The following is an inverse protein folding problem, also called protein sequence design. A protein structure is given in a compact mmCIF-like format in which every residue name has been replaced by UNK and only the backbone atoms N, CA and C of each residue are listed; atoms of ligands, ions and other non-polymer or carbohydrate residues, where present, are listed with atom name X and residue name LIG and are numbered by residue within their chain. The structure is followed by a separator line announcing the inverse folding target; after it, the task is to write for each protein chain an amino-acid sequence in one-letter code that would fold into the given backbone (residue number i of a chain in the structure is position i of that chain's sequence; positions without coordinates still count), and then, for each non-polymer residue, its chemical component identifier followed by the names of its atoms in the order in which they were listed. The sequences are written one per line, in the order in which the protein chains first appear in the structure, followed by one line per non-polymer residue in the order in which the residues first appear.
data_IF_381725072836
#
_entry.id   IF_381725072836
#
_cell.length_a   1.000
_cell.length_b   1.000
_cell.length_c   1.000
_cell.angle_alpha   90.00
_cell.angle_beta   90.00
_cell.angle_gamma   90.00
#
_symmetry.space_group_name_H-M   'P 1'
#
loop_
_entity.id
_entity.type
_entity.pdbx_description
1 polymer ?
#
# COMPACT_ATOMS: atom_id res chain seq x y z
N UNK A 1 -19.81 -20.87 32.33
CA UNK A 1 -20.20 -19.37 31.32
C UNK A 1 -19.17 -18.33 30.55
N UNK A 2 -18.59 -17.72 31.99
CA UNK A 2 -17.38 -16.91 31.40
C UNK A 2 -15.85 -17.27 30.84
N UNK A 3 -15.49 -18.13 31.35
CA UNK A 3 -14.56 -19.01 30.69
C UNK A 3 -14.75 -19.57 29.50
N UNK A 4 -15.98 -19.83 28.94
CA UNK A 4 -16.43 -20.39 27.39
C UNK A 4 -16.10 -19.19 26.36
N UNK A 5 -17.22 -17.93 27.05
CA UNK A 5 -16.76 -16.84 26.14
C UNK A 5 -15.29 -16.18 25.84
N UNK A 6 -14.82 -16.66 27.01
CA UNK A 6 -13.52 -15.49 26.72
C UNK A 6 -12.43 -16.91 25.86
N UNK A 7 -12.47 -18.29 26.05
CA UNK A 7 -12.16 -18.81 24.90
C UNK A 7 -12.55 -19.24 23.61
N UNK A 8 -13.96 -18.86 23.34
CA UNK A 8 -14.16 -18.19 21.92
C UNK A 8 -14.00 -17.51 21.29
N UNK A 9 -14.40 -16.03 22.01
CA UNK A 9 -13.21 -14.91 21.54
C UNK A 9 -11.49 -15.34 21.46
N UNK A 10 -10.99 -15.74 22.29
CA UNK A 10 -9.90 -16.08 22.15
C UNK A 10 -9.56 -17.11 20.72
N UNK A 11 -10.40 -17.93 20.30
CA UNK A 11 -10.26 -18.63 18.99
C UNK A 11 -10.39 -17.85 17.93
N UNK A 12 -11.55 -17.21 18.15
CA UNK A 12 -11.94 -16.48 17.23
C UNK A 12 -10.78 -15.42 16.61
N UNK A 13 -10.29 -14.45 17.50
CA UNK A 13 -8.79 -13.69 17.44
C UNK A 13 -7.86 -14.44 17.20
N UNK A 14 -7.87 -15.57 16.93
CA UNK A 14 -6.53 -16.30 16.53
C UNK A 14 -6.87 -16.69 14.96
N UNK A 15 -7.74 -17.43 14.82
CA UNK A 15 -8.66 -17.37 13.48
C UNK A 15 -8.38 -16.38 12.48
N UNK A 16 -8.85 -15.21 12.85
CA UNK A 16 -8.87 -13.61 12.20
C UNK A 16 -6.93 -13.40 11.69
N UNK A 17 -6.55 -13.70 12.73
CA UNK A 17 -4.83 -13.37 12.67
C UNK A 17 -4.23 -14.17 11.58
N UNK A 18 -4.71 -15.87 11.52
CA UNK A 18 -4.23 -16.51 10.47
C UNK A 18 -4.94 -16.56 9.25
N UNK A 19 -5.74 -15.93 8.89
CA UNK A 19 -6.78 -15.35 7.38
C UNK A 19 -5.93 -14.90 6.84
N UNK A 20 -5.57 -15.33 5.38
CA UNK A 20 -4.91 -14.94 4.32
C UNK A 20 -5.46 -13.42 3.43
N UNK A 21 -5.40 -12.46 3.39
CA UNK A 21 -5.66 -11.24 2.65
C UNK A 21 -6.81 -11.68 1.51
N UNK A 22 -6.22 -12.76 0.94
CA UNK A 22 -6.94 -13.03 -0.53
C UNK A 22 -8.67 -13.52 0.07
N UNK A 23 -8.23 -14.48 1.04
CA UNK A 23 -9.52 -15.24 1.34
C UNK A 23 -10.39 -13.41 2.40
N UNK A 24 -9.89 -12.47 2.50
CA UNK A 24 -10.62 -11.42 3.40
C UNK A 24 -10.91 -10.67 2.33
N UNK A 25 -10.18 -10.30 1.12
CA UNK A 25 -10.63 -9.68 -0.13
C UNK A 25 -12.09 -10.58 -1.01
N UNK A 26 -12.10 -11.90 -0.77
CA UNK A 26 -13.20 -12.20 -1.15
C UNK A 26 -14.21 -12.49 -0.72
N UNK A 27 -14.17 -12.25 0.82
CA UNK A 27 -15.12 -12.52 1.73
C UNK A 27 -16.43 -11.69 1.49
N UNK A 28 -17.40 -11.89 0.55
CA UNK A 28 -18.73 -11.17 0.77
C UNK A 28 -19.80 -10.61 1.58
N UNK A 29 -19.30 -12.14 2.83
CA UNK A 29 -19.93 -11.14 4.46
C UNK A 29 -19.37 -9.98 5.13
N UNK A 30 -17.95 -9.64 4.34
CA UNK A 30 -17.42 -8.30 5.57
C UNK A 30 -17.67 -7.51 4.32
N UNK A 31 -17.27 -5.43 5.23
CA UNK A 31 -17.32 -5.00 4.46
C UNK A 31 -16.39 -4.52 3.21
N UNK A 32 -15.84 -4.17 2.38
CA UNK A 32 -15.14 -4.24 1.48
C UNK A 32 -14.19 -2.58 1.64
N UNK A 33 -13.40 -2.75 3.04
CA UNK A 33 -13.08 -1.64 3.48
C UNK A 33 -11.26 -2.10 3.94
N UNK A 34 -10.59 -1.23 3.28
CA UNK A 34 -8.89 -1.48 3.74
C UNK A 34 -8.16 0.08 4.02
N UNK A 35 -7.34 0.06 4.80
CA UNK A 35 -6.34 1.73 4.22
C UNK A 35 -5.02 0.90 4.44
N UNK A 36 -4.18 2.15 4.27
CA UNK A 36 -2.53 2.35 4.69
C UNK A 36 -2.32 2.88 5.88
N UNK A 37 -1.76 3.20 6.30
CA UNK A 37 -0.58 4.16 7.79
C UNK A 37 0.61 4.12 6.90
N UNK A 38 0.79 5.46 7.57
CA UNK A 38 2.10 5.93 7.13
C UNK A 38 2.55 5.99 8.84
N UNK A 39 3.88 5.21 8.89
CA UNK A 39 4.86 5.13 10.22
C UNK A 39 5.06 6.50 10.48
N UNK A 40 4.96 6.98 11.97
CA UNK A 40 5.39 8.38 12.32
C UNK A 40 6.92 9.05 11.80
N UNK A 41 7.25 10.25 11.65
CA UNK A 41 8.10 10.91 11.66
C UNK A 41 9.19 10.42 12.69
N UNK A 42 10.16 10.55 12.82
CA UNK A 42 11.34 10.31 14.43
C UNK A 42 11.16 11.32 14.97
N UNK A 43 10.76 11.08 16.31
CA UNK A 43 10.00 11.91 17.16
C UNK A 43 8.88 12.01 17.41
N UNK A 44 7.94 12.05 16.85
CA UNK A 44 6.43 12.19 16.85
C UNK A 44 5.81 11.41 17.64
N UNK A 45 6.52 9.84 17.80
CA UNK A 45 6.15 8.98 19.01
C UNK A 45 4.70 7.94 18.18
N UNK A 46 4.37 7.53 18.71
CA UNK A 46 3.38 6.53 18.10
C UNK A 46 1.53 7.03 18.29
N UNK A 47 1.03 7.82 18.99
CA UNK A 47 -0.32 8.39 19.58
C UNK A 47 -1.05 9.11 18.17
N UNK A 48 -0.12 9.63 17.05
CA UNK A 48 -1.04 9.87 15.60
C UNK A 48 -1.30 8.70 15.09
N UNK A 49 -0.46 7.87 14.92
CA UNK A 49 -0.51 6.72 14.38
C UNK A 49 -1.81 5.73 14.54
N UNK A 50 -1.37 5.33 16.20
CA UNK A 50 -2.97 4.48 16.66
C UNK A 50 -4.30 5.51 16.40
N UNK A 51 -4.19 6.79 16.35
CA UNK A 51 -5.35 7.56 16.72
C UNK A 51 -6.07 7.27 15.48
N UNK A 52 -5.15 7.39 14.35
CA UNK A 52 -5.64 7.32 13.06
C UNK A 52 -6.55 5.81 12.86
N UNK A 53 -5.71 4.52 13.20
CA UNK A 53 -6.20 3.58 13.38
C UNK A 53 -7.80 3.36 14.28
N UNK A 54 -7.60 3.96 15.14
CA UNK A 54 -8.48 3.60 16.48
C UNK A 54 -9.83 4.23 15.77
N UNK A 55 -9.82 5.77 14.93
CA UNK A 55 -10.85 6.23 14.31
C UNK A 55 -11.26 5.45 13.05
N UNK A 56 -10.21 4.52 12.45
CA UNK A 56 -11.00 3.89 10.82
C UNK A 56 -11.57 2.21 11.40
N UNK A 57 -10.82 1.86 12.54
CA UNK A 57 -11.32 0.68 12.95
C UNK A 57 -12.95 0.49 13.27
N UNK A 58 -13.79 1.50 13.72
CA UNK A 58 -14.98 1.37 13.50
C UNK A 58 -15.55 0.85 12.10
N UNK A 59 -14.98 1.03 11.01
CA UNK A 59 -15.41 0.48 10.18
C UNK A 59 -15.22 -0.40 9.67
N UNK A 60 -14.63 -1.58 10.38
CA UNK A 60 -13.95 -3.02 10.34
C UNK A 60 -13.30 -3.35 9.03
N UNK A 61 -12.29 -2.84 9.03
CA UNK A 61 -10.93 -2.74 8.01
C UNK A 61 -10.78 -4.49 7.52
N UNK A 62 -11.13 -4.46 6.91
CA UNK A 62 -10.19 -6.42 6.22
C UNK A 62 -9.01 -6.52 6.95
N UNK A 63 -7.91 -5.39 6.23
CA UNK A 63 -6.44 -5.66 6.56
C UNK A 63 -6.02 -3.97 6.48
N UNK A 64 -5.04 -3.51 6.84
CA UNK A 64 -4.24 -2.54 7.33
C UNK A 64 -2.87 -2.49 6.49
N UNK A 65 -2.76 -1.86 5.45
CA UNK A 65 -1.39 -1.61 4.88
C UNK A 65 -0.44 -0.71 5.64
N UNK A 66 0.81 -1.30 6.01
CA UNK A 66 1.95 -0.27 6.68
C UNK A 66 3.05 0.02 5.06
N UNK A 67 3.23 1.55 5.05
CA UNK A 67 4.14 2.16 3.99
C UNK A 67 5.54 2.11 4.69
N UNK A 68 6.49 1.71 3.70
CA UNK A 68 7.50 2.07 3.81
C UNK A 68 8.34 3.13 3.31
N UNK A 69 8.93 3.48 3.69
CA UNK A 69 10.25 4.93 3.07
C UNK A 69 11.42 4.43 3.35
N UNK A 70 12.35 4.80 2.32
CA UNK A 70 13.35 4.50 2.36
C UNK A 70 14.43 5.40 3.31
N UNK A 71 15.09 5.19 3.74
CA UNK A 71 16.24 6.13 4.06
C UNK A 71 16.47 7.27 2.89
N UNK A 72 16.81 8.84 3.58
CA UNK A 72 17.19 10.03 2.84
C UNK A 72 18.64 10.15 2.82
N UNK A 73 19.26 11.25 2.37
CA UNK A 73 20.79 11.43 2.33
C UNK A 73 20.33 13.08 2.32
N UNK A 74 21.21 13.42 3.35
CA UNK A 74 21.78 14.63 3.73
C UNK A 74 22.72 15.36 3.86
N UNK A 75 22.97 16.56 3.50
CA UNK A 75 24.54 16.63 3.41
C UNK A 75 24.71 18.35 4.42
N UNK A 76 25.74 17.32 5.07
CA UNK A 76 25.59 17.91 6.33
C UNK A 76 26.92 18.89 6.10
N UNK A 77 27.17 20.45 6.71
CA UNK A 77 28.79 21.24 6.57
C UNK A 77 29.12 20.60 7.54
N UNK A 78 30.57 20.59 6.99
CA UNK A 78 31.82 20.38 8.15
C UNK A 78 32.11 21.74 8.17
N UNK A 79 32.28 22.75 7.83
CA UNK A 79 33.01 24.10 7.37
C UNK A 79 33.77 23.76 6.08
N UNK A 80 34.71 24.94 6.08
CA UNK A 80 35.64 24.84 4.88
C UNK A 80 35.31 24.47 3.23
N UNK A 81 34.00 24.51 2.97
CA UNK A 81 33.45 23.89 1.70
C UNK A 81 33.05 22.06 1.99
N UNK A 82 33.57 21.89 2.81
CA UNK A 82 33.48 20.07 2.81
C UNK A 82 32.08 19.99 3.89
N UNK A 83 31.10 19.37 2.43
CA UNK A 83 29.87 18.62 2.47
C UNK A 83 30.01 16.99 2.98
N UNK A 84 29.13 16.72 3.99
CA UNK A 84 30.03 15.05 4.65
C UNK A 84 28.16 15.00 3.98
N UNK A 85 28.27 13.60 3.22
CA UNK A 85 26.68 12.65 2.90
C UNK A 85 26.25 12.12 3.95
N UNK A 86 25.11 12.26 4.76
CA UNK A 86 24.52 11.39 5.83
C UNK A 86 23.97 10.40 5.05
N UNK A 87 23.50 9.22 5.47
CA UNK A 87 22.13 8.38 5.34
C UNK A 87 21.44 8.48 6.55
N UNK A 88 20.08 8.71 6.40
CA UNK A 88 19.29 9.42 7.52
C UNK A 88 17.64 8.85 7.52
N UNK A 89 17.45 7.82 8.38
CA UNK A 89 15.98 7.51 8.69
C UNK A 89 15.24 8.09 9.06
N UNK A 90 14.18 8.32 8.76
CA UNK A 90 13.16 9.67 8.89
C UNK A 90 11.89 9.05 9.72
N UNK A 91 11.82 7.69 9.53
CA UNK A 91 10.70 6.84 9.92
C UNK A 91 11.13 5.47 10.88
N UNK A 92 10.40 4.73 11.33
CA UNK A 92 10.23 3.34 11.93
C UNK A 92 10.38 2.62 10.65
N UNK A 93 10.97 1.51 11.14
CA UNK A 93 10.67 0.31 9.95
C UNK A 93 9.36 -0.35 9.91
N UNK A 94 8.54 -0.16 8.79
CA UNK A 94 7.83 -1.07 8.62
C UNK A 94 7.19 -2.39 9.27
N UNK A 95 8.11 -3.34 9.50
CA UNK A 95 7.95 -4.96 10.18
C UNK A 95 7.39 -4.21 11.80
N UNK A 96 8.20 -3.23 12.28
CA UNK A 96 8.40 -3.14 13.83
C UNK A 96 6.67 -2.23 13.97
N UNK A 97 6.74 -1.66 13.12
CA UNK A 97 4.91 -1.00 13.08
C UNK A 97 3.48 -1.84 12.84
N UNK A 98 3.76 -3.41 11.79
CA UNK A 98 3.11 -3.50 11.28
C UNK A 98 2.67 -5.19 12.65
N UNK A 99 3.97 -5.49 13.41
CA UNK A 99 4.01 -5.96 14.91
C UNK A 99 3.12 -5.26 15.82
N UNK A 100 3.24 -4.17 15.77
CA UNK A 100 2.35 -3.34 17.21
C UNK A 100 1.03 -3.25 16.63
N UNK A 101 0.56 -3.09 15.40
CA UNK A 101 -0.73 -2.76 14.83
C UNK A 101 -1.19 -4.28 14.73
N UNK A 102 -0.74 -5.56 14.61
CA UNK A 102 -1.41 -6.92 14.43
C UNK A 102 -1.10 -7.42 16.06
N UNK A 103 -0.43 -6.86 16.84
CA UNK A 103 -0.35 -7.35 18.42
C UNK A 103 -1.62 -6.08 19.01
N UNK A 104 -1.57 -4.88 19.13
CA UNK A 104 -3.11 -4.23 19.55
C UNK A 104 -4.53 -4.75 18.78
N UNK A 105 -4.15 -4.70 18.14
CA UNK A 105 -5.78 -4.51 17.48
C UNK A 105 -6.27 -5.63 16.67
N UNK A 106 -5.13 -6.64 16.75
CA UNK A 106 -5.73 -8.48 15.94
C UNK A 106 -6.10 -8.23 14.94
N UNK A 107 -5.96 -7.09 14.02
CA UNK A 107 -6.30 -7.12 12.63
C UNK A 107 -5.49 -7.23 11.48
N UNK A 108 -5.36 -7.86 10.62
CA UNK A 108 -4.26 -8.28 9.69
C UNK A 108 -3.53 -7.21 8.71
N UNK A 109 -2.30 -7.63 8.81
CA UNK A 109 -1.28 -6.25 8.33
C UNK A 109 -0.55 -6.74 7.27
N UNK A 110 -0.70 -5.30 6.55
CA UNK A 110 -0.15 -5.79 5.08
C UNK A 110 1.40 -5.01 5.02
N UNK A 111 2.63 -5.21 5.37
CA UNK A 111 3.58 -4.49 4.98
C UNK A 111 3.82 -4.45 4.25
N UNK A 112 4.54 -3.06 3.31
CA UNK A 112 5.03 -3.11 2.27
C UNK A 112 6.52 -3.25 2.06
N UNK A 113 7.08 -4.19 1.30
CA UNK A 113 8.36 -4.37 0.81
C UNK A 113 9.11 -3.92 -0.21
N UNK A 114 9.64 -2.96 -0.42
CA UNK A 114 10.34 -1.99 -1.70
C UNK A 114 11.55 -2.52 -1.99
N UNK A 115 11.94 -2.34 -3.66
CA UNK A 115 13.38 -2.53 -3.83
C UNK A 115 14.04 -1.17 -3.41
N UNK A 116 13.26 0.17 -3.42
CA UNK A 116 13.87 1.66 -3.11
C UNK A 116 14.75 1.34 -1.67
N UNK A 117 15.61 2.02 -1.68
CA UNK A 117 16.68 1.96 -0.37
C UNK A 117 17.24 0.18 0.28
N UNK A 118 17.11 -0.74 -0.23
CA UNK A 118 17.37 -1.87 0.58
C UNK A 118 18.47 -2.54 -0.84
N UNK A 119 19.10 -3.09 0.10
CA UNK A 119 19.74 -4.50 -0.57
C UNK A 119 19.50 -5.78 -0.70
N UNK A 120 19.57 -6.61 -1.65
CA UNK A 120 19.07 -8.09 -1.19
C UNK A 120 18.93 -8.82 -0.29
N UNK A 121 19.94 -8.70 0.99
CA UNK A 121 20.60 -8.59 1.86
C UNK A 121 19.57 -7.98 2.87
N UNK A 122 19.43 -6.71 2.92
CA UNK A 122 18.28 -6.21 3.87
C UNK A 122 16.73 -6.91 4.00
N UNK A 123 16.62 -7.15 2.60
CA UNK A 123 15.18 -7.70 1.99
C UNK A 123 15.27 -8.91 2.48
N UNK A 124 16.03 -9.89 3.03
CA UNK A 124 16.37 -11.49 3.35
C UNK A 124 16.20 -10.79 4.98
N UNK A 125 16.71 -10.04 5.43
CA UNK A 125 16.53 -10.06 6.59
C UNK A 125 15.07 -9.36 7.17
N UNK A 126 14.35 -8.85 6.43
CA UNK A 126 12.89 -7.96 6.46
C UNK A 126 11.74 -9.55 6.36
N UNK A 127 12.54 -10.30 5.19
CA UNK A 127 11.50 -11.41 5.41
C UNK A 127 12.03 -12.52 6.89
N UNK A 128 13.07 -12.77 6.89
CA UNK A 128 13.25 -13.69 8.15
C UNK A 128 12.77 -13.03 9.51
N UNK A 129 12.30 -11.66 10.01
CA UNK A 129 12.16 -10.83 10.94
C UNK A 129 10.21 -11.03 10.85
N UNK A 130 9.96 -11.07 9.70
CA UNK A 130 8.07 -11.34 9.43
C UNK A 130 7.85 -12.37 9.40
N UNK A 131 9.02 -13.18 8.86
CA UNK A 131 8.67 -15.06 9.60
C UNK A 131 8.20 -15.58 11.28
N UNK A 132 9.43 -14.34 12.31
CA UNK A 132 9.06 -14.88 13.61
C UNK A 132 7.77 -13.95 14.09
N UNK A 133 7.41 -12.94 13.08
CA UNK A 133 6.29 -11.92 13.68
C UNK A 133 5.12 -13.22 13.10
N UNK A 134 4.85 -13.76 12.64
CA UNK A 134 3.53 -14.77 11.71
C UNK A 134 3.05 -13.36 10.57
N UNK A 135 4.01 -13.27 10.31
CA UNK A 135 3.17 -12.21 8.92
C UNK A 135 3.93 -12.82 7.50
N UNK A 136 2.94 -13.27 6.51
CA UNK A 136 2.91 -13.41 5.74
C UNK A 136 2.63 -12.72 4.61
N UNK A 137 1.33 -11.84 4.41
CA UNK A 137 0.98 -11.42 3.45
C UNK A 137 1.58 -9.65 3.38
N UNK A 138 2.28 -9.63 2.18
CA UNK A 138 2.88 -9.08 1.63
C UNK A 138 2.61 -7.75 0.65
N UNK A 139 2.94 -5.83 0.48
CA UNK A 139 2.38 -5.42 -1.11
C UNK A 139 4.06 -5.46 -1.47
N UNK A 140 4.06 -5.85 -2.52
CA UNK A 140 5.65 -5.78 -3.28
C UNK A 140 5.34 -4.58 -3.93
N UNK A 141 6.60 -4.01 -3.67
CA UNK A 141 6.48 -2.79 -4.80
C UNK A 141 7.86 -2.55 -5.22
N UNK A 142 8.09 -1.78 -6.04
CA UNK A 142 9.32 -1.06 -6.59
C UNK A 142 10.07 0.24 -5.57
N UNK A 143 9.13 0.62 -5.27
CA UNK A 143 9.43 1.97 -4.28
C UNK A 143 9.34 3.49 -5.66
N UNK A 144 9.27 4.68 -4.09
CA UNK A 144 9.89 5.73 -5.24
C UNK A 144 11.28 5.95 -5.20
N UNK A 145 12.04 6.30 -6.82
CA UNK A 145 13.21 6.83 -7.16
C UNK A 145 13.78 8.31 -5.71
N UNK A 146 15.09 8.55 -5.31
CA UNK A 146 15.52 9.26 -4.85
C UNK A 146 15.23 10.60 -5.24
N UNK A 147 14.73 12.13 -4.27
CA UNK A 147 14.20 12.79 -5.00
C UNK A 147 15.17 13.74 -5.58
N UNK A 148 16.24 13.64 -5.50
CA UNK A 148 17.91 13.94 -6.20
C UNK A 148 17.64 13.14 -7.17
N UNK A 149 17.26 12.21 -7.65
CA UNK A 149 17.58 11.38 -8.90
C UNK A 149 16.56 11.31 -10.17
N UNK A 150 17.14 11.59 -11.37
CA UNK A 150 15.79 11.65 -12.25
C UNK A 150 15.30 10.21 -12.60
N UNK A 151 16.08 8.72 -12.33
CA UNK A 151 15.53 7.69 -13.03
C UNK A 151 15.65 6.96 -11.43
N UNK A 152 15.02 5.76 -11.08
CA UNK A 152 15.16 4.77 -10.00
C UNK A 152 16.69 4.16 -9.88
N UNK A 153 17.41 3.94 -9.06
CA UNK A 153 18.42 3.80 -8.92
C UNK A 153 18.31 2.52 -7.84
N UNK A 154 18.97 1.45 -8.06
CA UNK A 154 19.08 0.22 -6.85
C UNK A 154 19.57 0.53 -6.01
N UNK A 155 19.46 -0.10 -4.70
CA UNK A 155 21.05 0.04 -3.77
C UNK A 155 21.48 -1.04 -3.44
N UNK A 156 22.92 -0.64 -4.29
CA UNK A 156 23.79 -1.97 -4.25
C UNK A 156 23.26 -3.00 -5.06
N UNK A 157 23.25 -4.20 -4.61
CA UNK A 157 23.03 -5.04 -5.34
C UNK A 157 21.52 -5.43 -5.45
N UNK A 158 20.77 -4.52 -4.69
CA UNK A 158 19.26 -4.78 -4.20
C UNK A 158 18.74 -4.44 -5.76
N UNK A 159 17.14 -4.51 -5.70
CA UNK A 159 16.43 -5.23 -6.88
C UNK A 159 15.77 -3.73 -7.22
N UNK A 160 15.79 -3.75 -9.06
CA UNK A 160 15.44 -2.79 -9.76
C UNK A 160 14.19 -2.70 -10.21
N UNK A 161 13.24 -3.31 -9.61
CA UNK A 161 12.08 -3.49 -10.16
C UNK A 161 11.58 -4.25 -9.05
N UNK A 162 10.20 -4.42 -9.23
CA UNK A 162 9.32 -5.27 -8.65
C UNK A 162 9.42 -6.97 -8.44
N UNK A 163 9.31 -6.89 -10.18
CA UNK A 163 9.45 -8.62 -10.70
C UNK A 163 11.02 -8.99 -10.23
N UNK A 164 12.28 -8.49 -9.47
CA UNK A 164 13.20 -9.11 -9.16
C UNK A 164 13.14 -9.14 -7.71
N UNK A 165 12.36 -8.05 -7.01
CA UNK A 165 12.10 -8.55 -5.89
C UNK A 165 10.66 -9.63 -5.78
N UNK A 166 9.92 -9.81 -6.52
CA UNK A 166 9.00 -11.30 -6.56
C UNK A 166 9.49 -12.76 -6.45
N UNK A 167 10.57 -12.30 -7.34
CA UNK A 167 11.59 -13.33 -7.77
C UNK A 167 12.42 -13.85 -6.51
N UNK A 168 13.21 -13.12 -5.94
CA UNK A 168 13.49 -13.39 -4.60
C UNK A 168 12.72 -13.71 -3.75
N UNK A 169 11.44 -13.28 -3.11
CA UNK A 169 10.51 -13.73 -2.09
C UNK A 169 10.15 -15.02 -2.59
N UNK A 170 10.22 -15.79 -4.14
CA UNK A 170 9.78 -16.87 -4.32
C UNK A 170 11.35 -17.32 -4.30
N UNK A 171 12.27 -17.46 -4.55
CA UNK A 171 13.38 -17.89 -4.11
C UNK A 171 13.32 -18.15 -2.66
N UNK A 172 12.98 -17.46 -1.31
CA UNK A 172 12.85 -17.39 -0.28
C UNK A 172 11.95 -18.38 0.30
N UNK A 173 10.45 -18.52 -0.46
CA UNK A 173 9.93 -19.55 -0.18
C UNK A 173 10.12 -20.92 -0.94
N UNK A 174 10.50 -21.01 -1.72
CA UNK A 174 11.50 -22.20 -2.27
C UNK A 174 12.54 -22.76 -1.46
N UNK A 175 12.81 -22.34 -0.03
CA UNK A 175 13.64 -22.70 0.81
C UNK A 175 15.57 -22.13 0.48
N UNK A 176 15.30 -20.85 -0.19
CA UNK A 176 16.70 -20.71 -0.48
C UNK A 176 17.24 -19.04 -0.26
N UNK A 177 17.99 -19.01 0.77
CA UNK A 177 18.36 -17.83 0.67
C UNK A 177 18.86 -17.11 -0.70
N UNK A 178 19.17 -16.08 -0.54
CA UNK A 178 19.86 -14.84 -2.03
C UNK A 178 20.99 -15.62 -2.26
N UNK A 179 21.69 -15.72 -1.18
CA UNK A 179 22.74 -16.45 -1.63
C UNK A 179 23.24 -18.06 -2.09
N UNK A 180 22.70 -18.68 -2.61
CA UNK A 180 22.22 -19.73 -2.58
C UNK A 180 22.18 -20.82 -1.83
N UNK A 181 22.19 -20.56 -0.21
CA UNK A 181 22.13 -21.53 0.63
C UNK A 181 20.90 -22.09 0.85
N UNK A 182 20.35 -22.93 1.40
CA UNK A 182 19.39 -23.87 2.05
C UNK A 182 18.83 -23.40 3.11
N UNK A 183 17.65 -23.05 3.33
CA UNK A 183 16.47 -22.65 4.57
C UNK A 183 16.68 -23.88 5.17
N UNK A 184 16.80 -24.35 6.31
CA UNK A 184 16.93 -25.77 6.75
C UNK A 184 15.28 -25.88 7.51
N UNK A 185 15.05 -24.71 7.75
CA UNK A 185 13.59 -25.10 8.55
C UNK A 185 12.29 -23.79 7.80
N UNK A 186 12.14 -24.18 6.55
CA UNK A 186 11.13 -22.94 6.09
C UNK A 186 9.83 -22.65 6.99
N UNK A 187 9.67 -21.35 7.12
CA UNK A 187 8.19 -21.16 7.92
C UNK A 187 7.30 -20.89 6.62
N UNK A 188 6.15 -19.96 7.24
CA UNK A 188 4.75 -20.21 6.12
C UNK A 188 4.87 -19.38 5.31
N UNK A 189 5.08 -19.93 3.40
CA UNK A 189 5.41 -18.84 3.07
C UNK A 189 4.61 -17.56 2.62
N UNK A 190 5.47 -16.45 2.27
CA UNK A 190 5.07 -15.17 1.58
C UNK A 190 4.13 -15.13 0.53
N UNK A 191 3.00 -14.67 0.86
CA UNK A 191 1.84 -14.21 -0.09
C UNK A 191 1.72 -12.78 -0.55
N UNK A 192 1.75 -11.97 -1.74
CA UNK A 192 1.86 -10.93 -1.76
C UNK A 192 0.94 -10.35 -3.06
N UNK A 193 -0.11 -9.00 -2.62
CA UNK A 193 -0.15 -8.11 -3.74
C UNK A 193 0.92 -7.18 -4.28
N UNK A 194 0.41 -6.57 -5.28
CA UNK A 194 1.68 -5.72 -6.31
C UNK A 194 0.72 -4.87 -6.76
N UNK A 195 1.14 -3.45 -6.88
CA UNK A 195 0.97 -2.10 -7.73
C UNK A 195 0.23 -2.24 -9.05
N UNK A 196 -0.64 -1.74 -9.63
CA UNK A 196 -0.99 -1.74 -10.67
C UNK A 196 -1.61 -0.31 -11.29
N UNK A 197 -1.73 0.56 -12.20
CA UNK A 197 -1.81 1.73 -12.61
C UNK A 197 -2.77 1.80 -13.63
N UNK A 198 -3.92 1.94 -13.32
CA UNK A 198 -5.60 2.49 -14.56
C UNK A 198 -5.11 3.60 -15.46
N UNK A 199 -4.06 4.38 -15.35
CA UNK A 199 -3.64 5.21 -16.12
C UNK A 199 -2.30 5.54 -16.92
N UNK A 200 -1.71 4.20 -16.61
CA UNK A 200 -0.06 3.48 -17.10
C UNK A 200 0.76 4.21 -15.89
N UNK A 201 1.88 3.30 -15.45
CA UNK A 201 2.76 3.38 -14.46
C UNK A 201 3.56 4.41 -15.83
N UNK A 202 4.42 5.67 -14.68
CA UNK A 202 5.36 6.49 -15.46
C UNK A 202 6.62 6.16 -16.34
N UNK A 203 7.02 4.51 -15.53
CA UNK A 203 8.13 4.70 -16.59
C UNK A 203 7.99 3.52 -17.99
N UNK A 204 6.62 3.13 -17.69
CA UNK A 204 6.05 2.16 -19.44
C UNK A 204 5.32 2.80 -20.34
N UNK A 205 5.99 2.32 -21.99
CA UNK A 205 6.56 3.33 -22.49
C UNK A 205 4.69 3.54 -23.21
N UNK A 206 3.76 2.44 -22.83
CA UNK A 206 2.55 2.45 -23.28
C UNK A 206 1.58 1.43 -22.11
N UNK A 207 0.06 1.45 -22.11
CA UNK A 207 -0.76 0.86 -21.08
C UNK A 207 -0.10 -0.90 -21.98
N UNK A 208 0.49 -1.32 -22.96
CA UNK A 208 0.46 -2.93 -23.25
C UNK A 208 1.68 -2.91 -22.74
N UNK A 209 2.82 -2.49 -22.32
CA UNK A 209 3.93 -3.03 -21.77
C UNK A 209 3.80 -2.48 -20.24
N UNK A 210 2.93 -1.79 -19.69
CA UNK A 210 2.26 -2.13 -18.22
C UNK A 210 1.46 -3.03 -18.03
N UNK A 211 0.66 -3.19 -18.30
CA UNK A 211 0.11 -4.87 -18.41
C UNK A 211 0.57 -5.70 -18.48
N UNK A 212 1.60 -5.82 -19.60
CA UNK A 212 2.91 -6.89 -19.58
C UNK A 212 3.44 -7.08 -18.45
N UNK A 213 3.72 -6.84 -17.82
CA UNK A 213 4.23 -6.51 -16.58
C UNK A 213 3.44 -6.56 -15.10
N UNK A 214 2.36 -6.09 -15.30
CA UNK A 214 1.31 -6.52 -14.27
C UNK A 214 0.77 -8.16 -14.40
N UNK A 215 0.78 -8.67 -15.69
CA UNK A 215 0.79 -10.06 -16.35
C UNK A 215 1.39 -10.69 -15.76
N UNK A 216 3.04 -10.57 -15.87
CA UNK A 216 4.46 -11.18 -14.92
C UNK A 216 4.32 -11.21 -13.93
N UNK A 217 3.85 -9.81 -13.11
CA UNK A 217 3.57 -9.97 -11.99
C UNK A 217 2.79 -11.21 -11.14
N UNK A 218 1.83 -11.30 -11.63
CA UNK A 218 0.54 -12.61 -11.58
C UNK A 218 1.29 -13.82 -11.91
N UNK A 219 1.74 -14.15 -13.14
CA UNK A 219 2.37 -15.16 -13.07
C UNK A 219 3.30 -15.98 -12.44
N UNK A 220 3.91 -14.86 -12.01
CA UNK A 220 5.20 -15.21 -10.79
C UNK A 220 4.36 -15.36 -9.29
N UNK A 221 2.93 -15.33 -9.36
CA UNK A 221 2.29 -15.80 -7.95
C UNK A 221 1.53 -14.48 -7.12
N UNK A 222 1.61 -13.03 -7.70
CA UNK A 222 0.76 -12.26 -7.24
C UNK A 222 -1.00 -12.73 -7.10
N UNK A 223 -1.75 -12.76 -5.71
CA UNK A 223 -2.92 -12.58 -5.68
C UNK A 223 -3.70 -11.91 -5.67
N UNK A 224 -3.05 -10.39 -6.01
CA UNK A 224 -4.30 -9.34 -6.11
C UNK A 224 -3.54 -8.53 -6.07
N UNK A 225 -3.81 -6.75 -7.30
CA UNK A 225 -3.39 -6.13 -7.24
C UNK A 225 -3.76 -4.56 -6.42
N UNK A 226 -3.27 -3.89 -6.38
CA UNK A 226 -3.80 -2.52 -5.80
C UNK A 226 -3.50 -1.39 -6.58
N UNK A 227 -4.39 -0.55 -7.01
CA UNK A 227 -4.31 0.54 -8.38
C UNK A 227 -3.60 1.65 -7.23
N UNK A 228 -3.08 2.49 -8.22
CA UNK A 228 -2.76 4.12 -7.89
C UNK A 228 -3.54 4.63 -7.91
N UNK A 229 -3.89 5.33 -7.39
CA UNK A 229 -4.80 6.67 -7.13
C UNK A 229 -5.34 7.10 -8.95
N UNK A 230 -6.68 7.35 -8.50
CA UNK A 230 -7.28 7.55 -9.69
C UNK A 230 -8.41 8.12 -9.31
N UNK A 231 -9.27 9.29 -10.38
CA UNK A 231 -10.56 10.00 -9.88
C UNK A 231 -11.10 9.66 -10.84
N UNK A 232 -11.26 8.86 -11.69
CA UNK A 232 -11.99 8.56 -13.19
C UNK A 232 -12.22 7.10 -13.27
N UNK A 233 -13.51 6.74 -12.65
CA UNK A 233 -13.76 5.10 -12.76
C UNK A 233 -13.92 4.73 -13.70
N UNK A 234 -13.79 5.11 -14.82
CA UNK A 234 -14.58 4.74 -16.31
C UNK A 234 -12.70 4.63 -16.83
N UNK A 235 -11.43 4.71 -16.28
CA UNK A 235 -10.26 4.75 -16.25
C UNK A 235 -9.99 3.13 -15.39
N UNK A 236 -10.44 2.88 -14.42
CA UNK A 236 -10.34 1.79 -13.31
C UNK A 236 -11.36 1.06 -14.34
N UNK A 237 -12.44 0.26 -14.88
CA UNK A 237 -13.27 0.09 -15.65
C UNK A 237 -12.75 -0.67 -16.76
N UNK A 238 -12.08 0.46 -17.40
CA UNK A 238 -11.43 0.28 -18.83
C UNK A 238 -10.28 -0.61 -18.26
N UNK A 239 -9.27 -0.64 -18.02
CA UNK A 239 -8.01 -1.04 -17.03
C UNK A 239 -8.65 -2.47 -16.80
N UNK A 240 -9.48 -2.62 -16.01
CA UNK A 240 -9.90 -4.04 -15.40
C UNK A 240 -10.28 -5.09 -16.36
N UNK A 241 -11.39 -4.11 -17.53
CA UNK A 241 -11.60 -4.49 -18.29
C UNK A 241 -10.89 -5.07 -19.51
N UNK A 242 -9.62 -4.57 -19.35
CA UNK A 242 -8.29 -5.06 -20.14
C UNK A 242 -7.85 -6.13 -19.80
N UNK A 243 -7.35 -5.83 -18.52
CA UNK A 243 -6.80 -6.97 -18.03
C UNK A 243 -7.58 -8.97 -17.72
N UNK A 244 -8.79 -8.23 -17.64
CA UNK A 244 -9.55 -9.81 -17.93
C UNK A 244 -9.54 -10.44 -19.35
N UNK A 245 -9.40 -9.23 -20.29
CA UNK A 245 -8.58 -9.89 -21.80
C UNK A 245 -7.46 -10.35 -21.68
N UNK A 246 -6.34 -9.62 -21.10
CA UNK A 246 -4.97 -10.30 -21.18
C UNK A 246 -4.67 -11.63 -20.23
N UNK A 247 -5.82 -12.26 -19.85
CA UNK A 247 -5.98 -13.44 -18.50
C UNK A 247 -5.83 -13.03 -17.49
N UNK A 248 -5.56 -11.84 -17.05
CA UNK A 248 -4.93 -10.96 -15.62
C UNK A 248 -6.36 -11.47 -14.41
N UNK A 249 -7.00 -12.35 -13.88
CA UNK A 249 -7.96 -12.72 -13.33
C UNK A 249 -8.28 -12.60 -11.69
N UNK A 250 -6.63 -12.31 -10.86
CA UNK A 250 -6.61 -11.61 -9.46
C UNK A 250 -7.72 -10.11 -9.22
N UNK A 251 -8.10 -10.20 -8.39
CA UNK A 251 -8.86 -9.19 -7.98
C UNK A 251 -7.77 -7.70 -7.89
N UNK A 252 -8.45 -6.28 -8.38
CA UNK A 252 -7.68 -5.72 -8.84
C UNK A 252 -8.46 -4.49 -7.94
N UNK A 253 -7.98 -3.77 -6.69
CA UNK A 253 -8.74 -2.92 -5.99
C UNK A 253 -8.34 -1.62 -6.19
N UNK A 254 -9.22 -1.21 -6.13
CA UNK A 254 -8.88 0.70 -6.38
C UNK A 254 -8.34 1.12 -5.60
N UNK A 255 -7.29 2.16 -5.43
CA UNK A 255 -6.86 2.54 -4.94
C UNK A 255 -7.71 4.37 -4.40
N UNK A 256 -7.89 4.59 -3.39
CA UNK A 256 -9.09 5.97 -3.27
C UNK A 256 -8.23 7.24 -2.56
N UNK A 257 -8.26 7.97 -2.81
CA UNK A 257 -7.46 9.29 -2.72
C UNK A 257 -8.37 10.34 -2.48
N UNK A 258 -9.38 11.20 -1.53
CA UNK A 258 -9.73 11.71 -1.61
C UNK A 258 -8.71 13.70 -1.42
N UNK A 259 -9.23 14.46 -2.35
CA UNK A 259 -8.85 15.69 -2.58
C UNK A 259 -8.85 16.76 -0.95
N UNK A 260 -7.91 16.92 -0.57
CA UNK A 260 -8.21 17.52 1.01
C UNK A 260 -7.46 18.97 1.37
N UNK A 261 -6.69 19.39 0.08
CA UNK A 261 -5.85 20.49 -0.17
C UNK A 261 -5.51 21.18 -1.48
N UNK A 262 -5.75 22.16 -1.25
CA UNK A 262 -5.86 22.94 -2.67
C UNK A 262 -4.16 22.60 -3.53
N UNK A 263 -3.49 22.66 -2.76
CA UNK A 263 -2.13 22.39 -3.55
C UNK A 263 -2.04 20.99 -4.59
N UNK A 264 -3.31 19.81 -4.21
CA UNK A 264 -3.14 19.02 -4.63
C UNK A 264 -3.97 18.94 -6.01
N UNK A 265 -4.27 19.77 -6.24
CA UNK A 265 -4.57 20.02 -7.84
C UNK A 265 -3.33 20.07 -8.70
N UNK A 266 -2.84 20.66 -8.12
CA UNK A 266 -1.31 20.55 -9.03
C UNK A 266 -0.37 19.28 -9.11
N UNK A 267 -0.42 19.07 -7.18
CA UNK A 267 0.50 17.57 -7.14
C UNK A 267 -0.20 16.53 -7.26
N UNK A 268 -1.09 16.09 -7.77
CA UNK A 268 -1.36 14.86 -7.79
C UNK A 268 -0.95 14.34 -9.35
N UNK A 269 -1.43 15.46 -10.73
CA UNK A 269 -1.17 14.90 -11.42
C UNK A 269 0.38 14.84 -12.04
N UNK A 270 1.10 15.99 -11.40
CA UNK A 270 2.23 15.89 -11.48
C UNK A 270 3.10 14.74 -10.85
N UNK A 271 3.00 14.52 -9.56
CA UNK A 271 3.30 13.54 -8.93
C UNK A 271 3.46 11.89 -9.20
N UNK A 272 1.55 11.62 -8.91
CA UNK A 272 0.75 10.00 -9.36
C UNK A 272 0.55 9.66 -11.08
N UNK A 273 0.86 10.93 -11.58
CA UNK A 273 0.60 10.95 -13.45
C UNK A 273 -0.46 10.19 -13.39
N UNK A 274 -1.72 10.94 -12.70
CA UNK A 274 -3.33 10.28 -12.91
C UNK A 274 -3.78 12.09 -13.05
N UNK A 275 -5.04 12.03 -13.67
CA UNK A 275 -5.79 12.81 -14.49
C UNK A 275 -6.48 13.63 -13.04
N UNK A 276 -7.37 14.76 -13.38
CA UNK A 276 -8.15 15.24 -12.57
C UNK A 276 -9.63 15.60 -13.36
N UNK A 277 -10.40 14.83 -13.72
CA UNK A 277 -11.52 15.13 -14.30
C UNK A 277 -11.72 16.25 -14.05
N UNK A 278 -12.59 16.85 -15.61
CA UNK A 278 -12.84 18.57 -15.60
C UNK A 278 -14.33 18.78 -14.59
N UNK A 279 -15.04 17.73 -14.43
CA UNK A 279 -15.92 18.34 -13.16
C UNK A 279 -15.49 17.93 -12.02
N UNK A 280 -14.64 17.64 -11.90
CA UNK A 280 -14.19 17.69 -10.42
C UNK A 280 -13.08 18.65 -10.28
N UNK A 281 -12.12 19.22 -11.28
CA UNK A 281 -11.40 20.09 -11.52
C UNK A 281 -11.83 21.59 -11.22
N UNK A 282 -13.15 21.32 -12.36
CA UNK A 282 -14.14 23.08 -12.11
C UNK A 282 -14.68 23.51 -10.80
N UNK A 283 -15.10 22.57 -10.29
CA UNK A 283 -15.36 22.53 -8.85
C UNK A 283 -14.15 23.12 -7.61
N UNK A 284 -13.20 22.35 -7.63
CA UNK A 284 -12.03 22.32 -6.95
C UNK A 284 -11.29 23.69 -7.19
N UNK A 285 -11.54 23.97 -8.53
CA UNK A 285 -10.27 25.70 -8.36
C UNK A 285 -11.24 26.79 -7.94
N UNK A 286 -12.84 26.66 -8.13
CA UNK A 286 -13.54 28.14 -6.97
C UNK A 286 -12.99 27.80 -6.30
N UNK A 287 -12.81 26.71 -4.88
CA UNK A 287 -12.41 26.50 -3.56
C UNK A 287 -11.05 27.80 -2.97
N UNK A 288 -11.48 28.54 -2.70
CA UNK A 288 -10.85 29.28 -1.55
C UNK A 288 -9.65 28.76 -0.56
N UNK A 289 -10.51 28.07 -0.16
CA UNK A 289 -9.58 27.71 1.46
C UNK A 289 -9.99 25.60 1.09
N UNK A 290 -8.00 25.33 2.21
CA UNK A 290 -8.64 23.89 1.86
C UNK A 290 -9.41 22.55 2.84
N UNK A 291 -10.55 24.05 3.59
CA UNK A 291 -11.58 23.12 4.01
C UNK A 291 -13.11 22.85 2.81
N UNK A 292 -12.81 23.82 2.39
CA UNK A 292 -13.54 24.00 0.83
C UNK A 292 -13.42 22.91 -0.28
N UNK A 293 -11.89 22.83 -0.61
CA UNK A 293 -11.62 21.42 -1.49
C UNK A 293 -11.85 19.86 -0.45
N UNK A 294 -11.59 20.16 0.88
CA UNK A 294 -11.98 18.85 1.67
C UNK A 294 -13.10 18.49 0.88
N UNK A 295 -14.23 19.29 1.57
CA UNK A 295 -15.50 18.43 0.82
C UNK A 295 -15.80 18.14 -0.22
N UNK A 296 -15.63 19.09 -1.58
CA UNK A 296 -15.13 19.22 -2.67
C UNK A 296 -14.93 17.09 -2.98
N UNK A 297 -13.88 17.34 -2.40
CA UNK A 297 -12.82 15.93 -2.33
C UNK A 297 -13.81 14.50 -1.29
N UNK A 298 -14.78 15.11 -0.43
CA UNK A 298 -15.76 13.86 0.04
C UNK A 298 -16.62 14.07 -0.38
N UNK A 299 -17.52 14.65 -1.58
CA UNK A 299 -18.24 14.83 -2.37
C UNK A 299 -18.37 13.52 -3.33
N UNK A 300 -16.98 14.02 -4.04
CA UNK A 300 -16.57 13.02 -5.17
C UNK A 300 -16.34 11.71 -4.62
N UNK A 301 -15.33 11.79 -3.92
CA UNK A 301 -14.91 10.24 -3.57
C UNK A 301 -16.47 9.64 -2.94
N UNK A 302 -17.01 9.91 -2.05
CA UNK A 302 -18.23 8.83 -1.94
C UNK A 302 -19.12 8.62 -2.92
N UNK A 303 -19.18 9.38 -4.35
CA UNK A 303 -19.78 9.01 -5.44
C UNK A 303 -19.22 8.16 -6.17
N UNK A 304 -17.84 8.07 -6.42
CA UNK A 304 -16.67 7.44 -6.93
C UNK A 304 -16.56 6.14 -6.17
N UNK A 305 -17.00 6.11 -4.71
CA UNK A 305 -16.49 4.95 -3.95
C UNK A 305 -18.36 3.89 -4.47
N UNK A 306 -19.56 4.65 -4.21
CA UNK A 306 -20.82 3.93 -5.00
C UNK A 306 -20.76 3.19 -6.16
N UNK A 307 -20.40 4.16 -6.80
CA UNK A 307 -20.25 3.33 -8.40
C UNK A 307 -19.37 1.84 -8.65
N UNK A 308 -18.27 2.02 -7.72
CA UNK A 308 -17.21 1.30 -7.60
C UNK A 308 -17.92 0.30 -7.10
N UNK A 309 -18.26 -0.03 -6.05
CA UNK A 309 -19.24 -0.65 -5.04
C UNK A 309 -20.41 -1.74 -6.05
N UNK A 310 -21.07 -0.79 -6.46
CA UNK A 310 -22.21 -0.94 -7.58
C UNK A 310 -21.68 -1.77 -8.59
N UNK A 311 -20.54 -1.58 -9.17
CA UNK A 311 -20.12 -2.05 -10.48
C UNK A 311 -19.24 -3.29 -10.11
N UNK A 312 -19.18 -3.54 -8.19
CA UNK A 312 -18.58 -5.26 -7.99
C UNK A 312 -16.84 -4.90 -8.00
N UNK A 313 -16.14 -3.77 -7.39
CA UNK A 313 -15.11 -3.80 -7.15
C UNK A 313 -15.13 -4.42 -5.58
N UNK A 314 -13.80 -5.57 -5.92
CA UNK A 314 -13.53 -6.47 -4.71
C UNK A 314 -13.80 -5.59 -3.22
N UNK A 315 -12.70 -4.69 -3.13
CA UNK A 315 -12.60 -3.79 -2.11
C UNK A 315 -12.62 -2.44 -2.30
N UNK A 316 -12.77 -1.80 -1.51
CA UNK A 316 -11.82 -0.01 -1.87
C UNK A 316 -10.61 -0.13 -1.02
N UNK A 317 -9.72 0.64 -1.24
CA UNK A 317 -8.24 0.77 -0.39
C UNK A 317 -8.54 2.38 -0.15
N UNK A 318 -8.20 2.91 1.19
CA UNK A 318 -7.77 4.05 1.09
C UNK A 318 -6.55 4.57 1.48
N UNK A 319 -5.80 5.49 0.83
CA UNK A 319 -4.66 6.48 1.30
C UNK A 319 -4.32 7.48 2.08
N UNK A 320 -4.65 6.78 3.48
CA UNK A 320 -4.89 8.23 4.51
C UNK A 320 -4.19 9.17 4.89
N UNK A 321 -2.87 9.70 4.51
CA UNK A 321 -1.83 10.30 4.54
C UNK A 321 -2.49 11.69 4.39
N UNK A 322 -3.08 12.90 5.19
CA UNK A 322 -3.45 14.05 5.34
C UNK A 322 -4.96 13.51 5.02
N UNK A 323 -6.26 12.91 5.20
CA UNK A 323 -7.04 12.60 4.80
C UNK A 323 -7.99 11.77 5.79
N UNK A 324 -7.69 11.80 6.69
CA UNK A 324 -8.28 10.47 7.73
C UNK A 324 -9.71 11.08 8.13
N UNK A 325 -9.94 12.58 7.99
CA UNK A 325 -11.14 13.04 8.39
C UNK A 325 -12.02 12.90 7.45
N UNK A 326 -11.33 13.30 6.30
CA UNK A 326 -12.52 12.99 4.92
C UNK A 326 -12.95 11.29 4.74
N UNK A 327 -12.01 10.31 4.90
CA UNK A 327 -12.20 9.13 5.12
C UNK A 327 -13.16 8.66 5.70
N UNK A 328 -12.88 8.75 6.98
CA UNK A 328 -14.21 8.64 7.98
C UNK A 328 -15.25 8.90 7.42
N UNK A 329 -15.67 10.62 7.00
CA UNK A 329 -16.87 11.27 6.39
C UNK A 329 -17.23 10.22 5.29
N UNK A 330 -16.42 9.78 4.37
CA UNK A 330 -16.21 8.90 3.17
C UNK A 330 -16.97 7.29 3.64
N UNK A 331 -16.28 7.27 4.71
CA UNK A 331 -17.10 5.69 5.11
C UNK A 331 -18.43 5.77 5.78
N UNK A 332 -18.65 6.73 6.32
CA UNK A 332 -19.64 6.38 7.20
C UNK A 332 -21.11 6.99 6.22
N UNK A 333 -20.35 7.58 5.07
CA UNK A 333 -21.57 7.46 4.01
C UNK A 333 -22.09 6.32 2.88
N UNK A 334 -21.01 5.54 3.01
CA UNK A 334 -20.91 4.35 1.97
C UNK A 334 -21.13 2.66 2.65
N UNK A 335 -20.56 2.50 4.31
CA UNK A 335 -21.20 2.13 4.80
C UNK A 335 -21.83 1.81 5.95
#
# INVERSE_FOLDING_TARGET
MYLYTNLIALTEELDIRNMKVIDLINDNNSKPFSFEVLPPLKGNGTAQLFNTIDRLKAFEPRYINITTHRSEFVYKDLGNGLMQRQRVRRRPGTIAIAAAIQQRYGIPVVPHIVCSGHTREDLEYMLLDLQFLGISDLLVLRGDKAKEDHMFQPTGDGPSHAIELIEQINEFNGGRFFDGTEIKCPGEHFRYGVACYPEKHEEAANMESDMAVLKRKVELGAEYAVTQLFYDNDKYFTFVKRARQEGIDIPIIPGIKPLAKLNQLSIVPKIFHCDLPEALYREAVKCKSDEEIKQVGIEWAVEQCRELLKKGAPNLHFYTVSAVDSICEIAKRIY
#
